data_IF_518631555479
#
_entry.id   IF_518631555479
#
_cell.length_a   1.000
_cell.length_b   1.000
_cell.length_c   1.000
_cell.angle_alpha   90.00
_cell.angle_beta   90.00
_cell.angle_gamma   90.00
#
_symmetry.space_group_name_H-M   'P 1'
#
loop_
_entity.id
_entity.type
_entity.pdbx_description
1 polymer ?
#
# COMPACT_ATOMS: atom_id res chain seq x y z
N UNK A 1 14.84 17.03 -24.02
CA UNK A 1 14.34 17.53 -22.24
C UNK A 1 12.67 17.20 -22.59
N UNK A 2 11.63 17.43 -23.66
CA UNK A 2 10.31 17.31 -23.60
C UNK A 2 9.75 15.56 -23.07
N UNK A 3 10.66 14.73 -23.69
CA UNK A 3 10.03 13.35 -23.01
C UNK A 3 10.31 12.90 -21.84
N UNK A 4 11.78 13.53 -21.24
CA UNK A 4 12.12 13.01 -20.08
C UNK A 4 10.88 13.60 -18.87
N UNK A 5 10.51 14.82 -19.23
CA UNK A 5 9.17 15.67 -18.47
C UNK A 5 8.22 14.75 -18.33
N UNK A 6 7.55 14.32 -19.93
CA UNK A 6 6.44 13.54 -19.65
C UNK A 6 6.61 12.14 -19.06
N UNK A 7 7.95 11.35 -19.37
CA UNK A 7 7.76 10.18 -18.37
C UNK A 7 7.69 10.66 -16.61
N UNK A 8 8.55 11.52 -16.26
CA UNK A 8 8.01 11.80 -14.51
C UNK A 8 6.79 12.27 -14.62
N UNK A 9 5.97 12.91 -15.64
CA UNK A 9 4.36 13.05 -15.03
C UNK A 9 3.68 11.84 -15.35
N UNK A 10 3.93 11.20 -16.47
CA UNK A 10 3.51 9.88 -15.88
C UNK A 10 3.90 8.82 -14.93
N UNK A 11 4.82 8.40 -14.22
CA UNK A 11 5.17 8.32 -12.80
C UNK A 11 4.86 8.89 -11.65
N UNK A 12 4.55 10.03 -11.72
CA UNK A 12 3.59 11.16 -10.18
C UNK A 12 2.09 10.09 -10.68
N UNK A 13 1.06 10.44 -11.66
CA UNK A 13 0.06 9.78 -11.50
C UNK A 13 0.22 7.85 -10.96
N UNK A 14 0.75 7.12 -11.34
CA UNK A 14 0.72 5.78 -10.34
C UNK A 14 1.07 5.61 -9.67
N UNK A 15 1.96 6.91 -8.95
CA UNK A 15 2.28 6.92 -7.65
C UNK A 15 0.94 7.70 -6.76
N UNK A 16 0.34 8.07 -7.45
CA UNK A 16 -0.94 8.80 -6.91
C UNK A 16 -1.60 8.22 -6.26
N UNK A 17 -1.87 6.65 -6.75
CA UNK A 17 -2.75 5.64 -6.20
C UNK A 17 -2.24 4.60 -5.49
N UNK A 18 -1.19 4.89 -4.81
CA UNK A 18 -0.23 3.86 -4.02
C UNK A 18 -0.43 4.31 -2.39
N UNK A 19 -1.36 3.61 -1.70
CA UNK A 19 -1.43 3.35 -0.30
C UNK A 19 -0.56 3.08 0.91
N UNK A 20 0.04 2.19 0.37
CA UNK A 20 1.05 1.88 1.41
C UNK A 20 2.30 2.82 1.60
N UNK A 21 1.60 3.08 3.48
CA UNK A 21 2.55 4.29 3.97
C UNK A 21 2.17 5.39 4.49
N UNK A 22 2.38 5.51 5.84
CA UNK A 22 2.14 6.73 6.27
C UNK A 22 2.80 8.09 5.80
N UNK A 23 2.22 9.34 5.56
CA UNK A 23 2.58 10.17 4.74
C UNK A 23 4.25 10.27 3.84
N UNK A 24 4.49 11.09 3.19
CA UNK A 24 5.26 11.51 1.81
C UNK A 24 6.43 10.21 1.39
N UNK A 25 7.06 10.41 2.97
CA UNK A 25 8.63 9.56 3.16
C UNK A 25 8.15 8.20 2.95
N UNK A 26 7.74 7.41 3.79
CA UNK A 26 7.43 6.02 4.18
C UNK A 26 6.46 5.58 2.79
N UNK A 27 5.41 6.34 2.55
CA UNK A 27 4.48 6.00 0.72
C UNK A 27 5.51 5.94 -0.19
N UNK A 28 6.72 7.02 -0.03
CA UNK A 28 7.73 6.80 -1.24
C UNK A 28 8.81 5.33 -1.12
N UNK A 29 8.91 5.05 0.34
CA UNK A 29 9.58 3.99 0.57
C UNK A 29 8.50 2.72 0.04
N UNK A 30 7.30 2.87 0.73
CA UNK A 30 7.02 1.42 0.23
C UNK A 30 6.72 0.61 -1.13
N UNK A 31 6.16 2.02 -1.62
CA UNK A 31 6.53 1.68 -3.40
C UNK A 31 7.79 1.38 -3.91
N UNK A 32 8.62 1.71 -3.55
CA UNK A 32 10.08 1.29 -3.98
C UNK A 32 10.18 -0.43 -4.34
N UNK A 33 9.84 -0.81 -2.65
CA UNK A 33 9.76 -1.61 -2.42
C UNK A 33 9.17 -3.03 -2.62
N UNK A 34 7.50 -2.52 -3.10
CA UNK A 34 6.83 -2.90 -3.41
C UNK A 34 7.06 -3.02 -5.13
N UNK A 35 8.07 -2.46 -5.72
CA UNK A 35 8.28 -2.90 -7.36
C UNK A 35 8.76 -4.15 -7.78
N UNK A 36 9.37 -5.02 -7.27
CA UNK A 36 9.62 -6.74 -7.19
C UNK A 36 8.16 -7.37 -7.26
N UNK A 37 6.87 -6.77 -6.91
CA UNK A 37 5.32 -7.59 -6.33
C UNK A 37 5.09 -7.80 -7.70
N UNK A 38 4.48 -8.88 -8.39
CA UNK A 38 3.48 -8.93 -9.44
C UNK A 38 2.03 -8.68 -9.17
N UNK A 39 1.94 -8.30 -7.46
CA UNK A 39 0.48 -8.38 -7.40
C UNK A 39 0.51 -7.02 -6.72
N UNK A 40 1.51 -5.74 -6.88
CA UNK A 40 0.89 -4.77 -6.32
C UNK A 40 -0.02 -4.22 -5.93
N UNK A 41 -1.02 -4.16 -7.22
CA UNK A 41 -2.57 -3.71 -6.88
C UNK A 41 -2.97 -4.60 -6.13
N UNK A 42 -3.18 -6.15 -4.72
CA UNK A 42 -3.73 -6.81 -4.10
C UNK A 42 -3.11 -6.12 -3.10
N UNK A 43 -1.60 -5.57 -3.23
CA UNK A 43 -0.91 -5.16 -1.76
C UNK A 43 -1.47 -3.83 -1.12
N UNK A 44 -1.68 -3.33 -2.16
CA UNK A 44 -2.49 -1.81 -2.45
C UNK A 44 -3.63 -1.71 -2.02
N UNK A 45 -4.60 -2.52 -2.20
CA UNK A 45 -6.12 -2.38 -1.77
C UNK A 45 -5.69 -3.20 -0.08
N UNK A 46 -4.83 -4.10 0.11
CA UNK A 46 -4.47 -3.96 1.62
C UNK A 46 -4.73 -2.77 2.33
N UNK A 47 -3.61 -2.12 1.88
CA UNK A 47 -3.30 -0.83 2.50
C UNK A 47 -4.23 0.49 2.26
N UNK A 48 -5.01 0.23 1.49
CA UNK A 48 -6.09 1.45 1.03
C UNK A 48 -7.31 0.82 2.17
N UNK A 49 -7.55 -0.25 2.46
CA UNK A 49 -8.61 -1.15 3.47
C UNK A 49 -7.49 -0.84 5.06
N UNK A 50 -6.72 -1.06 5.07
CA UNK A 50 -6.23 -0.89 6.64
C UNK A 50 -6.02 0.75 6.92
N UNK A 51 -6.08 1.53 5.76
CA UNK A 51 -5.98 3.41 5.89
C UNK A 51 -7.35 3.44 6.36
N UNK A 52 -8.26 3.13 6.07
CA UNK A 52 -9.66 3.36 6.27
C UNK A 52 -10.34 2.50 7.20
N UNK A 53 -9.86 1.76 8.07
CA UNK A 53 -9.70 0.90 9.08
C UNK A 53 -9.71 2.08 10.27
N UNK A 54 -8.39 2.60 10.17
CA UNK A 54 -7.82 3.48 10.88
C UNK A 54 -8.65 5.04 10.96
N UNK A 55 -8.95 5.35 9.57
CA UNK A 55 -9.83 6.29 9.82
C UNK A 55 -11.10 6.40 10.35
N UNK A 56 -12.14 5.19 10.22
CA UNK A 56 -13.48 5.28 10.95
C UNK A 56 -13.04 5.09 12.78
N UNK A 57 -12.00 4.17 13.33
CA UNK A 57 -11.25 4.03 14.71
C UNK A 57 -11.01 4.97 15.25
N UNK A 58 -10.18 6.12 14.64
CA UNK A 58 -9.97 7.40 15.05
C UNK A 58 -10.97 8.65 15.06
N UNK A 59 -11.67 8.39 13.71
CA UNK A 59 -13.36 8.69 14.28
C UNK A 59 -14.51 8.43 14.98
N UNK A 60 -13.90 7.40 15.84
CA UNK A 60 -14.76 6.88 16.51
C UNK A 60 -16.49 5.89 16.42
N UNK A 61 -16.19 5.80 14.53
CA UNK A 61 -17.30 5.84 14.02
C UNK A 61 -17.40 3.81 13.52
N UNK A 62 -16.19 3.08 13.91
CA UNK A 62 -15.72 1.36 14.07
C UNK A 62 -15.59 0.64 15.55
N UNK A 63 -16.29 -0.15 15.60
CA UNK A 63 -15.88 -1.22 16.78
C UNK A 63 -14.70 -1.79 16.95
N UNK A 64 -14.17 -1.81 16.04
CA UNK A 64 -12.69 -2.55 15.38
C UNK A 64 -11.53 -1.54 16.44
N UNK A 65 -10.47 -2.53 17.28
CA UNK A 65 -9.74 -2.29 17.30
C UNK A 65 -8.75 -2.41 16.47
N UNK A 66 -7.62 -0.94 16.79
CA UNK A 66 -6.24 -0.73 15.94
C UNK A 66 -5.75 -2.11 16.03
N UNK A 67 -5.83 -3.07 16.83
CA UNK A 67 -5.03 -4.40 16.92
C UNK A 67 -6.11 -5.93 15.64
N UNK A 68 -7.11 -5.22 15.83
CA UNK A 68 -8.25 -6.32 14.84
C UNK A 68 -7.99 -5.96 13.40
N UNK A 69 -7.86 -4.48 13.34
CA UNK A 69 -7.26 -3.89 12.02
C UNK A 69 -6.23 -4.39 11.86
N UNK A 70 -4.63 -4.60 12.41
CA UNK A 70 -3.67 -5.12 11.96
C UNK A 70 -3.51 -6.67 11.92
N UNK A 71 -4.71 -7.25 12.58
CA UNK A 71 -4.72 -8.57 12.34
C UNK A 71 -5.43 -8.98 11.06
N UNK A 72 -6.24 -8.20 10.68
CA UNK A 72 -6.89 -7.90 9.37
C UNK A 72 -6.07 -7.74 8.19
N UNK A 73 -5.19 -6.58 8.26
CA UNK A 73 -4.13 -6.57 7.31
C UNK A 73 -3.10 -7.38 7.34
N UNK A 74 -2.37 -7.85 8.00
CA UNK A 74 -2.37 -9.18 8.05
C UNK A 74 -2.61 -10.49 7.00
N UNK A 75 -3.61 -10.66 7.65
CA UNK A 75 -4.53 -11.76 6.71
C UNK A 75 -4.56 -11.40 5.29
N UNK A 76 -5.05 -10.55 5.19
CA UNK A 76 -4.85 -10.16 3.55
C UNK A 76 -3.61 -9.89 2.82
N UNK A 77 -2.82 -9.61 3.52
CA UNK A 77 -1.28 -9.68 3.01
C UNK A 77 -0.78 -11.19 2.82
N UNK A 78 -1.17 -12.46 3.55
CA UNK A 78 -0.77 -13.29 3.29
C UNK A 78 -1.67 -14.39 2.24
N UNK A 79 -2.77 -13.27 1.44
CA UNK A 79 -3.03 -14.10 0.30
C UNK A 79 -2.36 -13.64 -0.59
N UNK A 80 -1.61 -12.74 -0.20
CA UNK A 80 -0.65 -12.11 -1.44
C UNK A 80 0.39 -13.18 -2.15
N UNK A 81 -0.05 -12.94 -3.54
CA UNK A 81 0.47 -13.69 -4.38
C UNK A 81 2.19 -13.75 -4.36
N UNK A 82 2.82 -12.40 -3.99
CA UNK A 82 3.99 -12.52 -3.05
C UNK A 82 4.43 -13.32 -2.34
N UNK A 83 4.32 -14.22 -2.52
CA UNK A 83 5.05 -15.46 -2.15
C UNK A 83 6.43 -15.58 -2.79
N UNK A 84 7.30 -15.37 -1.73
CA UNK A 84 8.72 -15.78 -1.72
C UNK A 84 9.30 -15.98 -3.33
N UNK A 85 9.69 -14.96 -4.01
CA UNK A 85 11.08 -15.11 -4.76
C UNK A 85 12.53 -15.13 -3.56
N UNK A 86 12.46 -15.42 -3.07
CA UNK A 86 13.49 -16.21 -2.13
C UNK A 86 13.38 -16.94 -1.33
N UNK A 87 13.14 -18.55 -1.64
CA UNK A 87 13.18 -19.50 -1.10
C UNK A 87 14.21 -19.77 -1.91
N UNK A 88 15.54 -19.60 -1.18
CA UNK A 88 17.12 -20.66 -1.19
C UNK A 88 17.37 -21.76 -0.23
#
# INVERSE_FOLDING_TARGET
MKICVLLLLTHCAIAAEWQCGSGRFSTAVAYILSLPATDRDYINSCCKAHDQQYDLIQNRSSLLTTQESDYIFKECLAQSNFGLVFQF
#
